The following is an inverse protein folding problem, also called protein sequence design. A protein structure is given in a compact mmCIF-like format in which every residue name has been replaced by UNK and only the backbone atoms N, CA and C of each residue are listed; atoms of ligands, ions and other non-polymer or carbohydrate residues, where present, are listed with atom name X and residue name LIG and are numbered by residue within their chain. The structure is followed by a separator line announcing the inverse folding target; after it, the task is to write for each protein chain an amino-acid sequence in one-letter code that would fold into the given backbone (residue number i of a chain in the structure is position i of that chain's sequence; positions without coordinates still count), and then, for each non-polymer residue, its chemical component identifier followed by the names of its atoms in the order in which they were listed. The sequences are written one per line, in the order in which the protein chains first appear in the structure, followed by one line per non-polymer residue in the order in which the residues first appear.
data_IF_319084500855
#
_entry.id   IF_319084500855
#
_cell.length_a   1.000
_cell.length_b   1.000
_cell.length_c   1.000
_cell.angle_alpha   90.00
_cell.angle_beta   90.00
_cell.angle_gamma   90.00
#
_symmetry.space_group_name_H-M   'P 1'
#
loop_
_entity.id
_entity.type
_entity.pdbx_description
1 polymer ?
#
# COMPACT_ATOMS: atom_id res chain seq x y z
N UNK A 1 -24.56 1.16 8.73
CA UNK A 1 -22.62 1.61 8.51
C UNK A 1 -23.17 0.29 7.03
N UNK A 2 -22.54 1.84 5.87
CA UNK A 2 -22.22 0.88 4.53
C UNK A 2 -21.43 -0.38 4.71
N UNK A 3 -22.45 -1.53 4.33
CA UNK A 3 -20.81 -2.91 4.73
C UNK A 3 -20.53 -3.35 3.62
N UNK A 4 -20.20 -2.41 2.81
CA UNK A 4 -19.06 -2.87 1.97
C UNK A 4 -17.94 -3.75 1.88
N UNK A 5 -17.59 -4.20 1.76
CA UNK A 5 -16.32 -4.94 1.95
C UNK A 5 -15.32 -4.60 1.37
N UNK A 6 -14.09 -4.40 2.51
CA UNK A 6 -12.90 -3.77 1.39
C UNK A 6 -12.27 -4.83 0.82
N UNK A 7 -11.86 -4.45 -0.19
CA UNK A 7 -11.11 -5.28 -1.54
C UNK A 7 -9.67 -4.67 -1.45
N UNK A 8 -8.30 -5.15 -1.59
CA UNK A 8 -7.35 -4.76 -1.62
C UNK A 8 -6.86 -5.65 -2.92
N UNK A 9 -6.26 -5.16 -3.50
CA UNK A 9 -5.28 -6.38 -4.74
C UNK A 9 -4.48 -5.70 -5.54
N UNK A 10 -3.48 -5.96 -6.34
CA UNK A 10 -2.40 -5.55 -7.28
C UNK A 10 -1.41 -6.55 -7.04
N UNK A 11 -0.14 -5.63 -7.99
CA UNK A 11 0.66 -6.88 -8.09
C UNK A 11 1.27 -6.47 -6.92
N UNK A 12 2.51 -7.66 -6.26
CA UNK A 12 3.00 -7.59 -5.40
C UNK A 12 4.02 -6.28 -5.09
N UNK A 13 4.52 -6.02 -6.33
CA UNK A 13 5.77 -5.23 -6.33
C UNK A 13 5.43 -4.38 -7.92
N UNK A 14 5.98 -3.71 -8.55
CA UNK A 14 6.31 -2.53 -9.61
C UNK A 14 7.20 -3.08 -10.11
N UNK A 15 7.77 -4.70 -10.59
CA UNK A 15 8.09 -5.02 -11.70
C UNK A 15 8.88 -3.90 -13.00
N UNK A 16 7.74 -3.83 -13.95
CA UNK A 16 7.55 -3.32 -15.24
C UNK A 16 6.01 -2.22 -14.75
N UNK A 17 6.40 -0.82 -15.34
CA UNK A 17 5.14 0.36 -15.31
C UNK A 17 4.10 -0.50 -16.27
N UNK A 18 4.60 -1.04 -17.57
CA UNK A 18 3.25 -1.34 -18.44
C UNK A 18 2.04 -2.87 -17.53
N UNK A 19 3.05 -3.73 -17.06
CA UNK A 19 3.05 -4.03 -16.65
C UNK A 19 1.39 -4.44 -15.48
N UNK A 20 2.29 -3.44 -14.47
CA UNK A 20 1.16 -2.89 -13.69
C UNK A 20 0.15 -2.17 -13.97
N UNK A 21 -0.03 -1.43 -15.29
CA UNK A 21 -0.72 -0.96 -15.46
C UNK A 21 -1.99 -1.96 -16.20
N UNK A 22 -1.50 -3.11 -16.44
CA UNK A 22 -2.30 -4.21 -17.60
C UNK A 22 -3.22 -4.90 -16.73
N UNK A 23 -2.28 -4.30 -15.47
CA UNK A 23 -2.90 -5.61 -13.79
C UNK A 23 -4.03 -4.28 -13.58
N UNK A 24 -3.98 -3.71 -13.53
CA UNK A 24 -4.51 -2.43 -13.02
C UNK A 24 -6.07 -2.29 -13.80
N UNK A 25 -6.01 -2.14 -15.41
CA UNK A 25 -6.86 -2.98 -16.12
C UNK A 25 -7.87 -3.45 -15.89
N UNK A 26 -7.06 -5.32 -15.71
CA UNK A 26 -7.96 -6.34 -15.60
C UNK A 26 -8.81 -6.25 -14.37
N UNK A 27 -8.22 -5.96 -13.36
CA UNK A 27 -9.08 -5.69 -11.82
C UNK A 27 -10.08 -4.44 -12.34
N UNK A 28 -9.83 -3.32 -13.36
CA UNK A 28 -11.33 -2.77 -13.08
C UNK A 28 -12.49 -3.23 -13.64
N UNK A 29 -11.86 -3.91 -15.14
CA UNK A 29 -13.34 -5.19 -15.64
C UNK A 29 -13.42 -6.36 -15.06
N UNK A 30 -13.00 -6.94 -13.93
CA UNK A 30 -12.97 -8.06 -13.13
C UNK A 30 -13.98 -7.18 -12.29
N UNK A 31 -13.77 -6.38 -11.61
CA UNK A 31 -14.36 -5.76 -10.18
C UNK A 31 -15.76 -4.89 -10.56
N UNK A 32 -16.12 -4.74 -12.16
CA UNK A 32 -16.89 -3.53 -12.35
C UNK A 32 -18.02 -4.00 -11.77
N UNK A 33 -18.69 -5.18 -11.87
CA UNK A 33 -20.02 -5.65 -11.39
C UNK A 33 -20.16 -5.84 -10.13
N UNK A 34 -18.93 -5.50 -9.29
CA UNK A 34 -19.25 -5.82 -7.89
C UNK A 34 -18.95 -4.36 -7.27
N UNK A 35 -18.82 -2.70 -8.15
CA UNK A 35 -18.16 -1.68 -7.14
C UNK A 35 -19.43 -1.10 -6.48
N UNK A 36 -20.76 -1.54 -6.07
CA UNK A 36 -21.89 -1.35 -5.63
C UNK A 36 -21.66 -2.02 -4.24
N UNK A 37 -20.86 -2.75 -4.30
CA UNK A 37 -20.17 -3.44 -3.09
C UNK A 37 -19.08 -3.71 -2.40
N UNK A 38 -18.04 -3.27 -3.11
CA UNK A 38 -16.87 -3.40 -2.25
C UNK A 38 -16.08 -1.64 -2.16
N UNK A 39 -15.40 -1.28 -1.20
CA UNK A 39 -14.28 -0.66 -1.49
C UNK A 39 -13.07 -1.05 -1.80
N UNK A 40 -12.40 -0.54 -3.35
CA UNK A 40 -11.81 -1.15 -3.55
C UNK A 40 -10.43 -0.09 -3.30
N UNK A 41 -9.16 -1.03 -2.83
CA UNK A 41 -7.80 0.10 -3.42
C UNK A 41 -6.99 -1.13 -3.78
N UNK A 42 -5.83 -0.40 -5.01
CA UNK A 42 -5.16 -1.03 -5.83
C UNK A 42 -4.18 -0.58 -4.85
N UNK A 43 -3.31 -2.30 -4.82
CA UNK A 43 -1.86 -2.04 -3.83
C UNK A 43 -0.91 -2.59 -5.04
N UNK A 44 0.08 -1.82 -5.10
CA UNK A 44 1.25 -2.44 -5.08
C UNK A 44 2.26 -1.60 -4.69
N UNK A 45 4.21 -2.52 -4.35
CA UNK A 45 5.13 -1.70 -3.74
C UNK A 45 6.15 -1.49 -4.65
N UNK A 46 6.32 -0.10 -4.51
CA UNK A 46 7.69 0.52 -5.32
C UNK A 46 8.80 0.13 -4.89
N UNK A 47 9.02 -0.47 -3.49
CA UNK A 47 10.63 -1.18 -3.09
C UNK A 47 9.70 -1.91 -2.20
N UNK A 48 10.97 -3.41 -2.48
CA UNK A 48 10.91 -4.81 -1.33
C UNK A 48 11.52 -4.71 -0.49
N UNK A 49 12.03 -3.73 0.56
CA UNK A 49 13.10 -3.37 1.42
C UNK A 49 13.39 -4.15 1.66
N UNK A 50 13.07 -5.64 2.44
CA UNK A 50 13.02 -7.08 3.46
C UNK A 50 13.47 -8.20 2.97
N UNK A 51 13.79 -8.21 1.76
CA UNK A 51 14.68 -9.38 0.83
C UNK A 51 15.80 -10.12 1.32
N UNK A 52 15.69 -11.21 1.78
CA UNK A 52 16.77 -12.51 2.48
C UNK A 52 17.89 -12.14 1.31
N UNK A 53 17.78 -12.24 0.13
CA UNK A 53 19.31 -11.94 -0.52
C UNK A 53 19.54 -10.02 -1.07
N UNK A 54 20.21 -9.37 -0.84
CA UNK A 54 20.86 -8.14 -1.25
C UNK A 54 20.57 -8.33 -2.83
N UNK A 55 20.85 -9.20 -3.72
CA UNK A 55 21.16 -9.23 -4.91
C UNK A 55 19.44 -9.88 -5.63
N UNK A 56 18.32 -9.66 -4.83
CA UNK A 56 16.97 -9.73 -5.61
C UNK A 56 16.48 -8.59 -6.07
N UNK A 57 15.84 -8.53 -7.45
CA UNK A 57 15.48 -7.24 -7.49
C UNK A 57 13.98 -6.58 -6.44
N UNK A 58 14.56 -5.46 -6.56
CA UNK A 58 13.68 -4.78 -4.98
C UNK A 58 12.87 -4.11 -5.85
N UNK A 59 12.37 -3.49 -6.89
CA UNK A 59 11.60 -2.41 -7.61
C UNK A 59 12.02 -1.59 -8.45
N UNK A 60 11.09 -0.67 -8.87
CA UNK A 60 11.41 0.30 -9.77
C UNK A 60 11.87 1.51 -9.31
N UNK A 61 11.76 1.44 -7.56
CA UNK A 61 12.03 2.38 -7.13
C UNK A 61 11.22 3.36 -6.71
N UNK A 62 11.36 4.46 -5.30
CA UNK A 62 10.24 5.33 -4.90
C UNK A 62 9.51 5.87 -5.98
N UNK A 63 10.29 7.10 -6.81
CA UNK A 63 10.27 7.83 -7.79
C UNK A 63 9.28 7.16 -9.00
N UNK A 64 9.92 6.65 -9.54
CA UNK A 64 9.28 5.81 -10.53
C UNK A 64 8.10 4.65 -10.15
N UNK A 65 7.91 4.58 -9.44
CA UNK A 65 6.86 3.48 -8.33
C UNK A 65 5.58 4.43 -8.00
N UNK A 66 5.56 5.63 -7.78
CA UNK A 66 4.88 6.21 -7.16
C UNK A 66 4.42 7.18 -8.45
N UNK A 67 5.15 7.41 -9.29
CA UNK A 67 4.24 7.89 -10.57
C UNK A 67 3.77 7.01 -11.56
N UNK A 68 3.88 6.02 -11.35
CA UNK A 68 3.07 4.88 -12.12
C UNK A 68 1.88 4.41 -11.22
N UNK A 69 1.87 4.88 -9.67
CA UNK A 69 0.50 4.60 -8.74
C UNK A 69 -0.39 5.96 -9.41
N UNK A 70 0.83 6.98 -9.31
CA UNK A 70 -0.23 8.47 -9.78
C UNK A 70 -1.55 7.90 -10.83
N UNK A 71 -0.38 7.41 -12.31
CA UNK A 71 -1.47 7.33 -13.34
C UNK A 71 -2.32 6.61 -13.03
N UNK A 72 -2.09 5.32 -11.89
CA UNK A 72 -3.36 4.45 -12.07
C UNK A 72 -4.65 5.09 -11.41
N UNK A 73 -4.31 6.21 -10.56
CA UNK A 73 -4.85 6.79 -9.53
C UNK A 73 -6.01 7.32 -10.40
N UNK A 74 -5.15 8.58 -11.51
CA UNK A 74 -5.55 9.35 -12.41
C UNK A 74 -6.82 8.50 -13.55
N UNK A 75 -6.25 7.14 -13.93
CA UNK A 75 -6.72 7.17 -15.46
C UNK A 75 -7.76 6.08 -14.52
N UNK A 76 -7.67 5.24 -13.66
CA UNK A 76 -8.79 4.47 -13.09
C UNK A 76 -9.78 4.90 -11.96
N UNK A 77 -9.28 5.38 -11.39
CA UNK A 77 -9.82 6.38 -10.16
C UNK A 77 -9.89 5.39 -8.64
N UNK A 78 -8.90 4.54 -9.10
CA UNK A 78 -8.97 3.93 -7.52
C UNK A 78 -8.35 4.66 -6.33
N UNK A 79 -9.07 4.18 -5.45
CA UNK A 79 -8.11 3.68 -4.31
C UNK A 79 -6.52 3.33 -4.69
N UNK A 80 -5.77 4.25 -3.92
CA UNK A 80 -4.20 3.47 -3.79
C UNK A 80 -3.54 3.39 -2.76
N UNK A 81 -2.90 2.43 -2.34
CA UNK A 81 -2.14 1.72 -1.32
C UNK A 81 -0.83 1.40 -1.33
N UNK A 82 0.17 1.56 -0.54
CA UNK A 82 1.66 1.12 -1.02
C UNK A 82 1.93 1.51 0.64
N UNK A 83 3.37 0.53 0.90
CA UNK A 83 4.05 0.06 2.15
C UNK A 83 5.32 1.37 1.79
N UNK A 84 5.28 1.64 3.31
CA UNK A 84 6.76 2.32 3.31
C UNK A 84 7.72 1.84 4.36
N UNK A 85 8.78 2.01 4.31
CA UNK A 85 9.68 1.48 5.34
C UNK A 85 10.42 2.35 5.56
N UNK A 86 10.77 3.88 5.53
CA UNK A 86 11.36 4.92 5.99
C UNK A 86 10.55 6.04 6.60
N UNK A 87 11.15 6.96 7.44
CA UNK A 87 10.16 7.96 8.07
C UNK A 87 10.34 8.93 7.03
N UNK A 88 11.69 9.25 6.49
CA UNK A 88 11.73 10.02 5.07
C UNK A 88 10.90 10.25 3.95
N UNK A 89 10.25 8.67 3.45
CA UNK A 89 9.75 8.72 1.73
C UNK A 89 8.18 8.67 2.50
N UNK A 90 7.89 9.15 3.92
CA UNK A 90 6.48 8.93 3.92
C UNK A 90 6.19 10.19 3.64
N UNK A 91 6.33 11.67 3.89
CA UNK A 91 5.63 12.78 3.38
C UNK A 91 5.58 12.64 1.51
N UNK A 92 6.58 12.83 0.79
CA UNK A 92 6.21 12.06 -0.65
C UNK A 92 5.60 10.88 -0.98
N UNK A 93 5.32 9.97 -0.02
CA UNK A 93 4.31 9.09 -0.71
C UNK A 93 2.79 9.60 -0.02
N UNK A 94 2.87 10.12 0.92
CA UNK A 94 1.34 10.36 1.68
C UNK A 94 0.90 11.41 0.00
N UNK A 95 1.62 12.41 -0.64
CA UNK A 95 1.06 12.97 -1.63
C UNK A 95 0.29 12.01 -2.52
N UNK A 96 1.07 10.98 -2.86
CA UNK A 96 0.51 10.38 -3.77
C UNK A 96 -1.23 9.44 -3.59
N UNK A 97 -0.55 8.42 -2.46
CA UNK A 97 -1.23 7.48 -2.20
C UNK A 97 -3.06 7.82 -0.98
N UNK A 98 -3.78 6.67 -1.11
CA UNK A 98 -4.97 7.49 -0.24
C UNK A 98 -4.45 6.76 1.27
N UNK A 99 -4.23 5.39 1.46
CA UNK A 99 -3.61 4.63 2.47
C UNK A 99 -2.19 4.06 2.52
N UNK A 100 -1.44 4.64 3.85
CA UNK A 100 -0.09 4.16 4.01
C UNK A 100 -0.20 3.25 4.14
N UNK A 101 0.27 1.91 4.14
CA UNK A 101 0.87 0.65 4.85
C UNK A 101 2.06 0.03 5.49
N UNK A 102 1.97 0.08 6.55
CA UNK A 102 2.85 -0.11 7.30
C UNK A 102 3.42 -2.30 7.72
N UNK A 103 4.65 -2.38 6.84
CA UNK A 103 5.18 -3.71 6.84
C UNK A 103 5.17 -4.51 8.48
N UNK A 104 4.46 -5.76 8.35
CA UNK A 104 4.54 -6.68 9.78
C UNK A 104 5.67 -6.63 10.38
N UNK A 105 7.36 -6.48 10.03
CA UNK A 105 8.17 -6.27 10.99
C UNK A 105 8.53 -4.90 10.91
N UNK A 106 7.92 -3.69 10.68
CA UNK A 106 8.25 -2.32 11.07
C UNK A 106 6.74 -1.73 11.79
N UNK A 107 6.10 -2.90 12.50
CA UNK A 107 4.78 -2.51 13.18
C UNK A 107 5.09 -2.50 14.22
N UNK A 108 5.72 -2.47 15.25
CA UNK A 108 6.47 -1.51 16.34
C UNK A 108 7.46 -0.79 16.43
N UNK A 109 7.62 -0.04 15.19
CA UNK A 109 8.22 1.31 14.70
C UNK A 109 8.04 2.40 15.00
N UNK A 110 7.99 2.82 16.42
CA UNK A 110 7.42 4.14 16.67
C UNK A 110 6.99 5.10 16.19
N UNK A 111 7.73 5.63 16.09
CA UNK A 111 8.51 6.37 14.68
C UNK A 111 7.99 6.75 13.26
N UNK A 112 8.05 5.57 12.66
CA UNK A 112 7.17 5.16 11.43
C UNK A 112 6.07 5.43 11.66
N UNK A 113 5.30 4.95 12.63
CA UNK A 113 3.92 4.87 12.95
C UNK A 113 3.58 6.26 12.93
N UNK A 114 3.95 6.39 14.04
CA UNK A 114 2.95 8.66 14.41
C UNK A 114 4.00 8.95 13.04
N UNK A 115 5.06 9.06 12.64
CA UNK A 115 4.67 10.45 11.30
C UNK A 115 4.08 9.64 9.61
N UNK A 116 3.82 8.29 10.25
CA UNK A 116 1.93 8.12 9.18
C UNK A 116 1.33 8.42 9.69
N UNK A 117 0.97 8.74 11.25
CA UNK A 117 -0.48 8.74 11.77
C UNK A 117 -0.25 10.67 11.16
N UNK A 118 0.09 11.94 11.13
CA UNK A 118 0.61 13.02 10.99
C UNK A 118 0.09 13.21 9.75
N UNK A 119 0.16 12.05 8.77
CA UNK A 119 -0.49 12.80 6.87
C UNK A 119 -1.71 12.74 6.76
N UNK A 120 -2.39 12.74 7.88
CA UNK A 120 -3.67 11.97 7.87
C UNK A 120 -4.23 11.54 7.09
N UNK A 121 -4.00 10.51 6.07
CA UNK A 121 -3.67 9.40 5.64
C UNK A 121 -4.55 8.21 6.43
N UNK A 122 -5.37 7.01 5.65
CA UNK A 122 -5.69 6.20 6.54
C UNK A 122 -4.41 5.14 6.50
N UNK A 123 -4.40 4.54 8.06
CA UNK A 123 -3.01 3.67 8.22
C UNK A 123 -3.70 2.30 7.70
N UNK A 124 -3.35 1.52 7.09
CA UNK A 124 -2.96 -0.09 7.39
C UNK A 124 -1.45 -0.71 8.05
N UNK A 125 -2.00 -1.13 9.04
CA UNK A 125 -0.70 -1.50 9.89
C UNK A 125 -1.15 -3.75 9.94
N UNK A 126 0.44 -4.01 8.76
CA UNK A 126 -0.24 -5.31 9.55
C UNK A 126 0.79 -5.68 10.45
N UNK A 127 -0.07 -6.76 11.52
CA UNK A 127 0.59 -7.42 12.81
C UNK A 127 1.91 -8.27 12.17
N UNK A 128 2.68 -7.86 13.18
CA UNK A 128 3.51 -8.58 12.93
C UNK A 128 3.41 -10.08 13.63
N UNK A 129 4.24 -10.91 13.03
CA UNK A 129 3.73 -12.50 12.71
C UNK A 129 4.41 -12.57 14.41
N UNK A 130 5.54 -11.96 15.09
CA UNK A 130 5.69 -11.69 16.48
C UNK A 130 4.59 -11.48 17.46
N UNK A 131 3.24 -10.93 17.28
CA UNK A 131 2.72 -10.08 17.52
C UNK A 131 1.05 -11.16 18.41
N UNK A 132 1.09 -11.29 19.55
CA UNK A 132 -0.04 -11.86 19.93
C UNK A 132 -1.41 -10.88 19.68
N UNK A 133 -2.78 -11.50 19.26
CA UNK A 133 -3.74 -10.84 19.04
C UNK A 133 -3.73 -9.73 20.20
N UNK A 134 -3.96 -9.52 21.21
CA UNK A 134 -3.95 -8.75 21.88
C UNK A 134 -3.28 -7.51 22.15
N UNK A 135 -1.96 -8.08 21.78
CA UNK A 135 -1.01 -7.09 22.03
C UNK A 135 -0.96 -6.25 20.00
N UNK A 136 -1.88 -6.24 19.65
CA UNK A 136 -2.37 -5.03 18.64
C UNK A 136 -3.11 -3.66 18.97
N UNK A 137 -3.40 -4.15 20.62
CA UNK A 137 -4.23 -2.99 21.27
C UNK A 137 -3.31 -2.47 22.05
N UNK A 138 -2.49 -1.48 22.17
CA UNK A 138 -1.73 -0.68 23.31
C UNK A 138 -2.56 0.16 23.94
N UNK A 139 -3.07 -0.34 25.01
CA UNK A 139 -3.71 0.59 26.21
C UNK A 139 -2.65 1.13 26.85
N UNK A 140 -2.08 2.67 26.38
CA UNK A 140 -1.70 3.69 27.35
C UNK A 140 -2.62 4.88 27.80
#
# INVERSE_FOLDING_TARGET
MNNKLIYIAGPCVINKPEVTYDIALALRDILAPFQDQIYFAFKASYDKANRTRHTSFRGVGLKQGLEVLASIKKDFGFKILTDVHQVCDIGTVADVVDILQVPAFLCRQTDLIVECAKTGKVINLKKGQFIAPDDVKYNS
#
